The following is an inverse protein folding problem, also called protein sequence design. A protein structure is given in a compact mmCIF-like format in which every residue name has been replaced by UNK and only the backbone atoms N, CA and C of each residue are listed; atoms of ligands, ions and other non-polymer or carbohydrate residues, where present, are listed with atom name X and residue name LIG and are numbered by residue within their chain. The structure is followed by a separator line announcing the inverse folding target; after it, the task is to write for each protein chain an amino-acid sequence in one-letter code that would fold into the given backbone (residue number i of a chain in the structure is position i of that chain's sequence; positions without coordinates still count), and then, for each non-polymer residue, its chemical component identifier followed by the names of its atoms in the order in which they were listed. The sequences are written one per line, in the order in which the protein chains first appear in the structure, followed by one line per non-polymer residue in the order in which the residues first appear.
data_IF_438768136243
#
_entry.id   IF_438768136243
#
_cell.length_a   1.000
_cell.length_b   1.000
_cell.length_c   1.000
_cell.angle_alpha   90.00
_cell.angle_beta   90.00
_cell.angle_gamma   90.00
#
_symmetry.space_group_name_H-M   'P 1'
#
loop_
_entity.id
_entity.type
_entity.pdbx_description
1 polymer ?
#
# COMPACT_ATOMS: atom_id res chain seq x y z
N UNK A 1 1.44 9.20 16.76
CA UNK A 1 0.64 10.66 16.88
C UNK A 1 0.70 11.17 18.48
N UNK A 2 0.69 9.81 19.45
CA UNK A 2 1.21 10.20 20.77
C UNK A 2 2.62 11.05 20.84
N UNK A 3 3.53 10.87 20.19
CA UNK A 3 5.27 10.45 20.42
C UNK A 3 5.56 11.72 20.11
N UNK A 4 4.65 12.82 19.04
CA UNK A 4 4.47 13.89 18.03
C UNK A 4 4.11 15.03 19.83
N UNK A 5 3.25 14.79 20.06
CA UNK A 5 2.77 15.50 21.02
C UNK A 5 4.20 15.64 21.88
N UNK A 6 4.39 14.52 22.57
CA UNK A 6 5.64 14.60 23.15
C UNK A 6 6.67 15.57 22.94
N UNK A 7 6.92 15.41 21.73
CA UNK A 7 7.96 16.29 20.99
C UNK A 7 7.64 17.86 21.35
N UNK A 8 6.63 18.13 20.74
CA UNK A 8 6.36 19.47 20.84
C UNK A 8 6.38 20.05 22.34
N UNK A 9 6.10 19.25 23.47
CA UNK A 9 6.11 19.97 24.77
C UNK A 9 7.61 20.09 25.11
N UNK A 10 7.78 18.96 24.38
CA UNK A 10 9.32 19.25 24.86
C UNK A 10 10.56 20.18 24.36
N UNK A 11 10.11 20.45 23.29
CA UNK A 11 10.43 21.70 22.26
C UNK A 11 10.38 23.09 22.63
N UNK A 12 9.06 22.72 23.50
CA UNK A 12 8.39 24.46 23.72
C UNK A 12 9.27 24.64 25.31
N UNK A 13 9.32 23.18 25.85
CA UNK A 13 10.21 23.47 27.61
C UNK A 13 11.67 24.37 26.75
N UNK A 14 12.14 23.38 25.97
CA UNK A 14 13.63 23.79 25.87
C UNK A 14 13.84 25.79 25.46
N UNK A 15 12.38 26.15 24.49
CA UNK A 15 12.48 27.29 24.23
C UNK A 15 11.82 28.93 25.12
N UNK A 16 11.82 27.88 26.51
CA UNK A 16 11.26 28.82 27.78
C UNK A 16 12.77 29.22 28.73
N UNK A 17 13.57 28.39 28.74
CA UNK A 17 15.29 28.77 29.78
C UNK A 17 16.51 28.84 29.37
N UNK A 18 16.40 30.25 27.71
CA UNK A 18 17.92 29.96 27.49
C UNK A 18 17.64 31.45 27.01
N UNK A 19 19.04 32.32 28.12
CA UNK A 19 19.16 33.71 27.59
C UNK A 19 20.87 33.49 26.77
N UNK A 20 20.61 33.35 25.70
CA UNK A 20 22.13 33.27 24.97
C UNK A 20 21.69 33.68 23.41
N UNK A 21 23.16 34.54 22.79
CA UNK A 21 22.83 35.73 22.24
C UNK A 21 22.16 35.10 20.48
N UNK A 22 21.61 35.98 20.36
CA UNK A 22 20.31 35.66 19.11
C UNK A 22 20.69 35.26 17.72
N UNK A 23 21.69 35.50 17.27
CA UNK A 23 22.61 34.97 16.42
C UNK A 23 23.05 33.74 15.77
N UNK A 24 23.44 32.82 17.40
CA UNK A 24 24.19 31.19 17.41
C UNK A 24 23.48 30.63 17.91
N UNK A 25 21.80 30.96 18.61
CA UNK A 25 21.01 29.39 18.73
C UNK A 25 19.96 29.22 17.80
N UNK A 26 19.74 30.06 16.51
CA UNK A 26 19.12 30.34 15.31
C UNK A 26 19.73 29.23 14.78
N UNK A 27 21.30 29.38 14.34
CA UNK A 27 21.27 28.40 13.56
C UNK A 27 21.69 26.62 14.17
N UNK A 28 21.51 26.64 15.19
CA UNK A 28 22.22 25.42 15.80
C UNK A 28 20.47 24.84 15.83
N UNK A 29 19.33 25.34 16.57
CA UNK A 29 18.02 25.00 16.39
C UNK A 29 17.37 24.78 15.54
N UNK A 30 18.09 25.30 13.72
CA UNK A 30 17.67 24.94 13.00
C UNK A 30 18.37 23.64 12.31
N UNK A 31 19.70 23.44 12.85
CA UNK A 31 20.36 22.24 12.56
C UNK A 31 19.86 20.94 13.57
N UNK A 32 19.34 20.93 14.35
CA UNK A 32 18.91 20.67 15.53
C UNK A 32 16.76 20.17 15.09
N UNK A 33 16.90 20.63 14.31
CA UNK A 33 15.07 20.65 13.41
C UNK A 33 15.51 20.17 12.20
N UNK A 34 16.21 20.24 11.47
CA UNK A 34 16.69 19.34 10.10
C UNK A 34 17.05 17.68 10.79
N UNK A 35 18.05 17.66 11.85
CA UNK A 35 18.44 16.74 12.23
C UNK A 35 17.32 15.69 13.05
N UNK A 36 16.47 16.48 13.46
CA UNK A 36 15.31 15.96 14.07
C UNK A 36 13.67 15.57 12.83
N UNK A 37 13.97 16.18 11.83
CA UNK A 37 13.06 15.41 10.82
C UNK A 37 13.60 14.64 9.83
N UNK A 38 15.08 14.72 9.69
CA UNK A 38 15.38 13.60 8.79
C UNK A 38 15.60 12.17 9.79
N UNK A 39 16.06 12.30 10.96
CA UNK A 39 15.45 11.10 12.15
C UNK A 39 13.71 10.70 12.04
N UNK A 40 13.00 11.62 11.82
CA UNK A 40 12.01 10.80 11.65
C UNK A 40 11.07 10.46 10.05
N UNK A 41 11.99 11.23 9.40
CA UNK A 41 11.61 10.77 8.20
C UNK A 41 12.22 9.52 7.78
N UNK A 42 13.66 8.86 8.28
CA UNK A 42 14.13 7.98 8.36
C UNK A 42 13.27 6.69 9.32
N UNK A 43 12.72 7.01 10.38
CA UNK A 43 12.37 6.36 11.04
C UNK A 43 10.45 5.77 10.54
N UNK A 44 10.09 6.82 10.10
CA UNK A 44 8.93 6.13 9.25
C UNK A 44 9.39 5.85 7.97
N UNK A 45 10.01 5.82 7.24
CA UNK A 45 10.45 4.78 5.94
C UNK A 45 10.88 3.00 6.80
N UNK A 46 11.40 3.11 7.80
CA UNK A 46 11.67 1.55 8.32
C UNK A 46 10.06 1.45 8.72
N UNK A 47 9.49 1.98 8.93
CA UNK A 47 8.37 1.56 10.02
C UNK A 47 7.60 1.34 8.34
N UNK A 48 7.42 1.92 7.16
CA UNK A 48 6.86 1.94 6.11
C UNK A 48 7.10 0.24 5.62
N UNK A 49 8.52 -0.41 5.26
CA UNK A 49 9.13 -1.75 5.35
C UNK A 49 8.37 -2.79 5.87
N UNK A 50 8.17 -2.50 7.14
CA UNK A 50 7.20 -4.10 7.88
C UNK A 50 6.12 -3.81 7.99
N UNK A 51 5.29 -2.87 7.53
CA UNK A 51 4.13 -2.43 6.90
C UNK A 51 3.77 -3.47 6.14
N UNK A 52 4.67 -2.79 4.77
CA UNK A 52 4.57 -3.70 3.34
C UNK A 52 4.59 -4.96 3.45
N UNK A 53 5.40 -5.76 4.18
CA UNK A 53 5.54 -7.44 4.07
C UNK A 53 4.49 -7.35 5.05
N UNK A 54 4.19 -7.22 5.72
CA UNK A 54 2.89 -7.43 6.97
C UNK A 54 1.19 -7.81 6.13
N UNK A 55 1.22 -6.26 5.53
CA UNK A 55 0.23 -6.25 4.64
C UNK A 55 -0.25 -7.30 3.18
N UNK A 56 0.85 -7.32 2.86
CA UNK A 56 1.31 -8.21 1.72
C UNK A 56 0.78 -9.42 2.12
N UNK A 57 1.67 -10.01 2.79
CA UNK A 57 1.50 -11.61 3.52
C UNK A 57 0.22 -11.70 4.05
N UNK A 58 -0.59 -10.61 4.96
CA UNK A 58 -2.21 -10.81 4.96
C UNK A 58 -2.94 -10.72 4.39
N UNK A 59 -2.66 -10.15 2.80
CA UNK A 59 -3.31 -10.53 1.66
C UNK A 59 -3.30 -11.38 1.29
N UNK A 60 -2.39 -12.35 1.20
CA UNK A 60 -2.39 -13.89 0.74
C UNK A 60 -3.02 -14.43 1.33
N UNK A 61 -2.88 -14.71 2.35
CA UNK A 61 -3.93 -15.21 3.42
C UNK A 61 -5.40 -15.06 3.40
N UNK A 62 -5.74 -14.17 3.34
CA UNK A 62 -6.80 -13.37 3.37
C UNK A 62 -7.75 -14.29 1.43
N UNK A 63 -6.80 -14.01 0.90
CA UNK A 63 -7.35 -14.22 -0.50
C UNK A 63 -7.16 -15.80 -0.72
N UNK A 64 -6.08 -16.81 -0.33
CA UNK A 64 -6.23 -18.19 0.25
C UNK A 64 -7.09 -18.67 0.60
N UNK A 65 -7.69 -18.08 2.17
CA UNK A 65 -8.72 -18.40 2.90
C UNK A 65 -9.91 -18.33 2.57
N UNK A 66 -10.56 -17.19 1.61
CA UNK A 66 -11.88 -16.50 1.39
C UNK A 66 -11.54 -17.17 -0.70
N UNK A 67 -10.88 -17.36 -1.30
CA UNK A 67 -10.81 -18.35 -2.09
C UNK A 67 -11.60 -19.23 -2.34
N UNK A 68 -10.75 -20.52 -1.16
CA UNK A 68 -11.44 -22.17 -0.99
C UNK A 68 -12.69 -21.60 -0.22
N UNK A 69 -12.80 -20.28 0.82
CA UNK A 69 -14.36 -20.38 1.34
C UNK A 69 -15.02 -20.18 0.17
N UNK A 70 -15.00 -19.78 -0.79
CA UNK A 70 -15.64 -19.03 -1.88
C UNK A 70 -16.15 -20.29 -2.75
N UNK A 71 -15.10 -21.18 -3.11
CA UNK A 71 -15.25 -22.44 -4.06
C UNK A 71 -15.79 -23.18 -3.27
N UNK A 72 -16.40 -23.18 -1.48
CA UNK A 72 -16.88 -24.47 -0.84
C UNK A 72 -17.97 -23.72 -0.57
N UNK A 73 -18.45 -22.93 -0.48
CA UNK A 73 -19.67 -22.07 -0.64
C UNK A 73 -20.60 -22.26 -1.91
N UNK A 74 -19.69 -22.53 -2.80
CA UNK A 74 -20.42 -22.60 -4.28
C UNK A 74 -20.59 -23.95 -4.78
N UNK A 75 -19.38 -24.78 -4.17
CA UNK A 75 -19.52 -25.99 -4.33
C UNK A 75 -20.73 -26.67 -3.95
N UNK A 76 -21.13 -26.17 -1.97
CA UNK A 76 -21.95 -26.62 -1.38
C UNK A 76 -23.48 -26.41 -1.77
N UNK A 77 -23.73 -25.28 -2.30
CA UNK A 77 -24.76 -24.99 -3.15
C UNK A 77 -25.23 -25.46 -3.99
N UNK A 78 -24.17 -26.18 -4.81
CA UNK A 78 -24.42 -26.99 -5.97
C UNK A 78 -24.64 -28.26 -5.96
N UNK A 79 -24.10 -29.58 -5.09
CA UNK A 79 -24.00 -30.64 -4.47
C UNK A 79 -23.75 -30.85 -3.52
N UNK A 80 -24.62 -31.93 -2.62
CA UNK A 80 -23.94 -32.11 -1.67
C UNK A 80 -23.36 -33.63 -1.29
N UNK A 81 -23.25 -34.41 -2.04
CA UNK A 81 -22.45 -35.41 -2.24
C UNK A 81 -21.03 -35.63 -2.40
N UNK A 82 -19.75 -34.23 -2.23
CA UNK A 82 -19.18 -33.82 -3.03
C UNK A 82 -17.92 -33.79 -2.20
N UNK A 83 -16.97 -34.48 -1.75
CA UNK A 83 -15.90 -34.13 -0.58
C UNK A 83 -14.87 -33.05 -0.69
N UNK A 84 -15.03 -31.76 -0.27
CA UNK A 84 -14.14 -31.03 -0.43
C UNK A 84 -13.10 -31.00 0.14
N UNK A 85 -12.08 -30.82 -1.08
CA UNK A 85 -10.51 -30.60 -0.92
C UNK A 85 -10.19 -29.10 -0.19
N UNK A 86 -9.22 -28.78 -0.01
CA UNK A 86 -8.64 -28.11 0.45
C UNK A 86 -7.86 -27.82 -1.08
N UNK A 87 -7.57 -26.66 -1.86
CA UNK A 87 -6.53 -25.98 -2.65
C UNK A 87 -5.89 -25.42 -2.36
N UNK A 88 -4.44 -26.42 -2.23
CA UNK A 88 -3.10 -25.67 -1.82
C UNK A 88 -3.03 -24.50 -2.95
N UNK A 89 -3.18 -24.95 -4.36
CA UNK A 89 -2.85 -23.66 -5.88
C UNK A 89 -3.34 -22.32 -5.44
N UNK A 90 -4.43 -22.42 -4.43
CA UNK A 90 -4.79 -21.13 -3.95
C UNK A 90 -3.57 -19.71 -3.09
N UNK A 91 -3.06 -20.78 -2.69
CA UNK A 91 -1.94 -19.88 -1.45
C UNK A 91 -0.96 -19.98 -2.37
N UNK A 92 -0.57 -21.07 -3.64
CA UNK A 92 0.82 -20.47 -4.50
C UNK A 92 0.71 -19.72 -5.18
N UNK A 93 -0.69 -19.42 -5.66
CA UNK A 93 -0.92 -18.67 -6.48
C UNK A 93 -0.89 -16.78 -6.49
N UNK A 94 -1.82 -16.96 -4.73
CA UNK A 94 -1.73 -15.51 -4.30
C UNK A 94 -0.29 -15.44 -3.69
N UNK A 95 0.73 -16.14 -3.25
CA UNK A 95 1.99 -15.73 -2.79
C UNK A 95 3.11 -15.17 -4.00
N UNK A 96 2.65 -15.80 -4.92
CA UNK A 96 3.49 -15.26 -6.20
C UNK A 96 2.98 -14.52 -6.46
N UNK A 97 1.59 -14.10 -7.01
CA UNK A 97 0.98 -12.48 -8.04
C UNK A 97 1.29 -11.46 -7.01
N UNK A 98 0.86 -11.56 -5.36
CA UNK A 98 0.81 -10.52 -4.75
C UNK A 98 2.39 -9.88 -4.29
N UNK A 99 3.63 -11.11 -4.01
CA UNK A 99 5.11 -10.54 -3.98
C UNK A 99 5.33 -10.31 -5.03
N UNK A 100 5.16 -11.08 -6.33
CA UNK A 100 5.50 -10.54 -8.00
C UNK A 100 5.23 -9.30 -7.83
N UNK A 101 3.70 -8.79 -7.74
CA UNK A 101 3.28 -7.17 -7.87
C UNK A 101 4.03 -6.30 -7.32
N UNK A 102 4.07 -6.37 -5.63
CA UNK A 102 4.81 -5.86 -4.47
C UNK A 102 6.04 -5.42 -4.60
N UNK A 103 6.79 -6.32 -5.24
CA UNK A 103 8.70 -6.38 -5.92
C UNK A 103 8.75 -5.51 -7.05
N UNK A 104 7.87 -5.88 -8.28
CA UNK A 104 7.76 -6.01 -9.94
C UNK A 104 7.70 -4.44 -10.27
N UNK A 105 5.96 -4.26 -9.75
CA UNK A 105 5.73 -3.06 -9.98
C UNK A 105 6.59 -1.37 -9.32
N UNK A 106 6.61 -1.42 -8.19
CA UNK A 106 7.72 -0.04 -7.51
C UNK A 106 8.90 -0.49 -8.36
N UNK A 107 9.39 -1.71 -8.72
CA UNK A 107 11.12 -1.29 -9.57
C UNK A 107 11.02 -0.97 -10.52
N UNK A 108 10.11 -1.18 -11.43
CA UNK A 108 9.89 -0.69 -12.78
C UNK A 108 9.30 0.82 -12.72
N UNK A 109 8.20 1.08 -11.94
CA UNK A 109 8.26 2.45 -11.51
C UNK A 109 9.29 3.05 -11.19
N UNK A 110 10.39 2.52 -10.29
CA UNK A 110 11.48 3.69 -9.76
C UNK A 110 12.61 3.79 -11.26
N UNK A 111 12.45 2.48 -11.80
CA UNK A 111 13.33 2.74 -13.34
C UNK A 111 12.88 3.48 -14.09
N UNK A 112 11.05 3.33 -14.33
CA UNK A 112 10.57 4.89 -15.50
C UNK A 112 10.90 6.34 -14.80
N UNK A 113 10.89 6.39 -13.65
CA UNK A 113 10.92 7.76 -13.13
C UNK A 113 12.09 7.96 -13.15
N UNK A 114 13.15 7.01 -12.64
CA UNK A 114 14.94 7.56 -12.85
C UNK A 114 15.40 8.07 -13.96
N UNK A 115 14.34 7.38 -15.06
CA UNK A 115 14.46 7.98 -16.59
C UNK A 115 14.18 9.03 -16.96
N UNK A 116 12.96 9.71 -16.22
CA UNK A 116 12.58 11.14 -16.46
C UNK A 116 13.07 11.99 -15.32
N UNK A 117 14.23 11.74 -15.19
CA UNK A 117 15.51 12.26 -13.63
C UNK A 117 14.54 12.82 -12.77
N UNK A 118 13.24 11.81 -12.12
CA UNK A 118 13.37 11.85 -10.60
C UNK A 118 14.23 11.52 -9.79
N UNK A 119 14.37 12.33 -8.55
CA UNK A 119 15.05 11.37 -7.33
C UNK A 119 14.23 11.28 -6.37
N UNK A 120 13.04 10.03 -6.77
CA UNK A 120 12.29 9.46 -6.26
C UNK A 120 13.20 8.66 -5.42
N UNK A 121 12.87 8.48 -3.87
CA UNK A 121 13.28 7.46 -3.09
C UNK A 121 12.11 5.98 -3.57
N UNK A 122 12.93 5.24 -3.87
CA UNK A 122 12.19 3.72 -4.02
C UNK A 122 11.75 3.34 -2.81
N UNK A 123 12.04 3.36 -1.73
CA UNK A 123 11.30 2.98 -0.86
C UNK A 123 10.14 3.18 -0.45
N UNK A 124 9.82 5.07 -0.75
CA UNK A 124 8.66 5.60 -0.47
C UNK A 124 7.78 5.47 -1.39
N UNK A 125 8.06 4.55 -2.98
CA UNK A 125 6.99 4.01 -3.46
C UNK A 125 7.19 2.78 -3.33
N UNK A 126 7.30 2.05 -2.91
CA UNK A 126 7.13 0.73 -2.24
C UNK A 126 6.44 0.83 -1.05
N UNK A 127 6.75 1.39 -0.36
CA UNK A 127 5.63 1.90 1.09
C UNK A 127 4.66 2.02 0.71
N UNK A 128 4.27 2.96 -0.33
CA UNK A 128 2.99 3.53 -0.54
C UNK A 128 2.15 2.60 -1.39
N UNK A 129 2.86 1.77 -2.53
CA UNK A 129 2.17 0.99 -3.12
C UNK A 129 1.52 -0.23 -2.08
N UNK A 130 2.47 -0.64 -1.51
CA UNK A 130 2.22 -2.00 -0.35
C UNK A 130 0.49 -1.55 0.79
N UNK A 131 0.69 -0.13 1.04
CA UNK A 131 -0.32 0.75 1.85
C UNK A 131 -1.63 0.34 0.54
N UNK A 132 -1.67 0.87 -0.47
CA UNK A 132 -2.71 0.58 -1.45
C UNK A 132 -3.48 -1.00 -1.23
N UNK A 133 -2.63 -1.95 -0.85
CA UNK A 133 -2.68 -3.46 -1.06
C UNK A 133 -4.30 -3.50 0.39
N UNK A 134 -4.00 -2.38 1.09
CA UNK A 134 -4.84 -2.68 2.68
C UNK A 134 -6.58 -2.64 1.57
N UNK A 135 -6.99 -1.82 0.53
CA UNK A 135 -7.80 -1.85 0.41
C UNK A 135 -8.37 -2.97 -0.33
N UNK A 136 -7.77 -3.83 -1.30
CA UNK A 136 -7.82 -5.14 -1.48
C UNK A 136 -8.16 -6.16 -0.11
N UNK A 137 -7.74 -6.23 0.58
CA UNK A 137 -7.96 -7.10 1.90
C UNK A 137 -9.69 -6.86 2.41
N UNK A 138 -9.47 -5.69 2.33
CA UNK A 138 -11.11 -5.14 3.09
C UNK A 138 -12.22 -5.64 1.89
N UNK A 139 -11.67 -5.73 0.69
CA UNK A 139 -12.96 -5.81 -0.51
C UNK A 139 -12.84 -7.12 -0.77
N UNK A 140 -11.86 -8.27 -0.12
CA UNK A 140 -11.75 -9.34 -0.35
C UNK A 140 -12.68 -10.23 0.69
N UNK A 141 -13.42 -9.43 1.86
CA UNK A 141 -14.15 -9.82 2.39
C UNK A 141 -15.55 -9.85 1.72
N UNK A 142 -15.94 -8.77 1.33
CA UNK A 142 -17.06 -8.10 0.30
C UNK A 142 -17.42 -9.56 -0.94
N UNK A 143 -16.49 -9.83 -1.55
CA UNK A 143 -16.24 -10.76 -2.49
C UNK A 143 -16.90 -12.09 -2.41
N UNK A 144 -17.12 -12.50 -1.13
CA UNK A 144 -17.03 -13.76 -0.39
C UNK A 144 -18.68 -14.24 -1.04
N UNK A 145 -19.26 -13.05 -1.02
CA UNK A 145 -20.77 -13.64 -1.30
C UNK A 145 -21.16 -13.70 -2.65
N UNK A 146 -21.61 -14.66 -3.02
CA UNK A 146 -21.91 -15.31 -4.19
C UNK A 146 -22.86 -14.65 -5.12
N UNK A 147 -22.99 -13.24 -5.39
CA UNK A 147 -23.64 -12.44 -6.61
C UNK A 147 -22.64 -12.09 -7.33
N UNK A 148 -22.71 -12.26 -8.76
CA UNK A 148 -22.20 -11.89 -9.94
C UNK A 148 -21.96 -10.30 -9.83
N UNK A 149 -23.08 -9.56 -9.81
CA UNK A 149 -23.03 -8.08 -10.33
C UNK A 149 -22.60 -7.77 -9.35
N UNK A 150 -22.62 -7.78 -8.10
CA UNK A 150 -22.10 -7.46 -6.57
C UNK A 150 -20.26 -7.33 -6.73
N UNK A 151 -19.77 -8.36 -7.05
CA UNK A 151 -18.73 -8.94 -7.25
C UNK A 151 -17.79 -8.17 -7.94
N UNK A 152 -18.43 -7.36 -9.36
CA UNK A 152 -17.91 -6.35 -10.24
C UNK A 152 -18.28 -5.12 -9.89
N UNK A 153 -19.00 -4.91 -9.07
CA UNK A 153 -19.21 -3.22 -8.34
C UNK A 153 -18.36 -3.62 -7.20
N UNK A 154 -17.54 -4.23 -6.38
CA UNK A 154 -16.87 -4.38 -5.24
C UNK A 154 -15.39 -4.16 -5.99
N UNK A 155 -15.14 -4.94 -7.26
CA UNK A 155 -14.04 -4.94 -8.45
C UNK A 155 -13.45 -3.73 -8.70
N UNK A 156 -14.22 -2.91 -9.45
CA UNK A 156 -14.36 -1.91 -9.77
C UNK A 156 -14.00 -0.27 -8.54
N UNK A 157 -14.79 -0.75 -7.49
CA UNK A 157 -14.85 0.56 -6.37
C UNK A 157 -13.47 0.37 -6.05
N UNK A 158 -12.84 -1.19 -5.52
CA UNK A 158 -11.67 -1.13 -4.53
C UNK A 158 -10.20 -0.90 -5.61
N UNK A 159 -10.55 -0.96 -6.89
CA UNK A 159 -9.78 -1.09 -7.87
C UNK A 159 -9.45 0.90 -8.09
N UNK A 160 -10.34 1.22 -8.35
CA UNK A 160 -10.42 2.57 -8.59
C UNK A 160 -10.01 3.56 -6.85
N UNK A 161 -10.70 3.04 -5.95
CA UNK A 161 -10.12 3.36 -4.72
C UNK A 161 -8.65 2.88 -4.38
N UNK A 162 -7.92 2.35 -4.97
CA UNK A 162 -6.93 1.57 -4.65
C UNK A 162 -6.05 2.94 -5.78
N UNK A 163 -6.39 2.55 -6.73
CA UNK A 163 -6.13 3.73 -7.86
C UNK A 163 -6.02 5.00 -7.40
N UNK A 164 -6.61 5.57 -6.80
CA UNK A 164 -7.12 7.19 -6.50
C UNK A 164 -6.11 7.38 -5.19
N UNK A 165 -5.94 6.37 -4.44
CA UNK A 165 -5.07 6.44 -3.27
C UNK A 165 -3.75 6.37 -3.41
N UNK A 166 -3.28 5.65 -4.69
CA UNK A 166 -2.11 5.73 -5.62
C UNK A 166 -1.61 7.28 -5.82
N UNK A 167 -2.59 7.68 -7.25
CA UNK A 167 -2.18 8.85 -7.88
C UNK A 167 -2.43 10.13 -7.20
N UNK A 168 -3.69 10.16 -5.73
CA UNK A 168 -2.85 11.33 -5.10
C UNK A 168 -1.58 11.48 -4.53
N UNK A 169 -0.83 10.02 -4.21
CA UNK A 169 0.28 10.36 -3.37
C UNK A 169 1.93 10.37 -4.51
N UNK A 170 1.35 9.96 -5.78
CA UNK A 170 2.29 9.45 -6.89
C UNK A 170 2.65 11.25 -7.36
N UNK A 171 1.35 12.38 -7.53
CA UNK A 171 1.46 13.89 -7.61
C UNK A 171 2.42 14.41 -6.76
N UNK A 172 2.96 14.10 -5.34
CA UNK A 172 3.40 14.48 -4.68
C UNK A 172 4.95 14.53 -5.18
N UNK A 173 5.16 13.80 -5.71
CA UNK A 173 6.49 13.03 -6.13
C UNK A 173 7.18 13.51 -7.44
N UNK A 174 5.95 13.64 -8.55
CA UNK A 174 6.92 13.89 -10.29
C UNK A 174 5.52 15.23 -9.91
N UNK A 175 6.61 16.38 -10.81
CA UNK A 175 6.15 17.81 -11.11
C UNK A 175 6.26 17.81 -12.51
N UNK A 176 4.87 18.55 -13.29
CA UNK A 176 4.82 18.41 -14.61
C UNK A 176 4.02 17.60 -15.85
N UNK A 177 4.28 17.41 -16.62
CA UNK A 177 3.24 16.96 -17.84
C UNK A 177 3.43 15.16 -17.35
N UNK A 178 4.34 14.58 -16.80
CA UNK A 178 4.63 13.44 -16.82
C UNK A 178 4.04 12.57 -15.63
N UNK A 179 3.42 13.33 -14.90
CA UNK A 179 2.27 12.83 -13.82
C UNK A 179 1.20 12.19 -14.34
N UNK A 180 1.00 12.57 -15.51
CA UNK A 180 -0.51 12.23 -16.14
C UNK A 180 -0.42 10.94 -16.39
N UNK A 181 0.79 10.34 -16.93
CA UNK A 181 1.17 9.33 -17.85
C UNK A 181 1.37 8.06 -17.10
N UNK A 182 1.92 8.86 -15.76
CA UNK A 182 2.23 7.96 -14.51
C UNK A 182 0.81 7.52 -13.44
N UNK A 183 -0.04 8.74 -13.45
CA UNK A 183 -1.26 8.21 -12.79
C UNK A 183 -2.28 7.64 -13.87
N UNK A 184 -2.15 7.24 -14.82
CA UNK A 184 -3.06 6.45 -15.91
C UNK A 184 -2.46 5.26 -16.07
N UNK A 185 -1.03 4.78 -15.83
CA UNK A 185 -0.12 3.32 -15.72
C UNK A 185 -0.90 3.10 -14.11
N UNK A 186 -0.47 4.00 -13.39
CA UNK A 186 -0.81 3.43 -11.89
C UNK A 186 -2.60 3.25 -11.70
N UNK A 187 -3.48 3.65 -12.38
CA UNK A 187 -4.63 3.02 -12.21
C UNK A 187 -4.96 2.14 -13.30
N UNK A 188 -4.10 1.70 -14.42
CA UNK A 188 -4.75 0.61 -15.17
C UNK A 188 -3.75 -0.90 -14.14
N UNK A 189 -2.56 -0.49 -14.02
CA UNK A 189 -2.33 -1.88 -12.81
C UNK A 189 -3.40 -1.87 -11.58
N UNK A 190 -3.55 -1.31 -10.90
CA UNK A 190 -4.87 -1.57 -9.91
C UNK A 190 -5.81 -1.92 -10.06
N UNK A 191 -6.23 -1.47 -11.42
CA UNK A 191 -7.44 -2.12 -12.16
C UNK A 191 -7.12 -3.55 -13.02
N UNK A 192 -5.93 -3.79 -13.45
CA UNK A 192 -5.60 -5.20 -13.35
C UNK A 192 -5.24 -5.95 -12.17
N UNK A 193 -4.85 -5.49 -10.99
CA UNK A 193 -4.49 -6.44 -9.81
C UNK A 193 -6.44 -6.43 -9.31
N UNK A 194 -7.13 -6.10 -9.44
CA UNK A 194 -8.80 -5.83 -8.73
C UNK A 194 -8.92 -7.40 -9.61
N UNK A 195 -9.19 -6.87 -11.21
CA UNK A 195 -9.70 -8.01 -11.78
C UNK A 195 -9.04 -9.28 -11.96
N UNK A 196 -7.59 -9.27 -11.58
CA UNK A 196 -7.15 -10.49 -11.26
C UNK A 196 -7.49 -11.50 -10.22
N UNK A 197 -7.61 -10.93 -9.09
CA UNK A 197 -8.25 -11.02 -7.97
C UNK A 197 -9.52 -11.82 -7.60
N UNK A 198 -10.42 -11.02 -8.85
CA UNK A 198 -11.86 -11.60 -8.86
C UNK A 198 -11.53 -12.99 -9.88
N UNK A 199 -10.98 -12.66 -10.82
CA UNK A 199 -11.02 -13.89 -11.43
C UNK A 199 -10.80 -15.62 -11.22
N UNK A 200 -9.47 -14.92 -10.40
CA UNK A 200 -8.37 -16.24 -10.36
C UNK A 200 -9.05 -17.00 -8.26
N UNK A 201 -9.68 -15.68 -7.70
CA UNK A 201 -10.20 -16.55 -6.38
C UNK A 201 -11.47 -16.40 -6.34
N UNK A 202 -12.33 -15.28 -6.89
CA UNK A 202 -13.86 -15.89 -6.70
C UNK A 202 -14.38 -15.74 -8.16
N UNK A 203 -13.51 -16.41 -8.96
CA UNK A 203 -14.26 -16.65 -10.39
C UNK A 203 -15.52 -18.23 -10.37
#
# INVERSE_FOLDING_TARGET
MKRVAQLMTSLMRACKHSPLPMGLAEDRHIKLLELQLKHLGNNQQATGRYGLIWISTTLVFVLALLGNLATYLTQKHADNTTSWSFDVSFVNTAAWSIYGYVIVVPLAYYFFLQYMGSNANIIRFWCMWGYSLTIFIMSSFLLLVPVGFLRWIIIILSGVASASFVALNLRSFIEGNDVSVAVIAAFFLQIALAVFIKVRFFG
#
